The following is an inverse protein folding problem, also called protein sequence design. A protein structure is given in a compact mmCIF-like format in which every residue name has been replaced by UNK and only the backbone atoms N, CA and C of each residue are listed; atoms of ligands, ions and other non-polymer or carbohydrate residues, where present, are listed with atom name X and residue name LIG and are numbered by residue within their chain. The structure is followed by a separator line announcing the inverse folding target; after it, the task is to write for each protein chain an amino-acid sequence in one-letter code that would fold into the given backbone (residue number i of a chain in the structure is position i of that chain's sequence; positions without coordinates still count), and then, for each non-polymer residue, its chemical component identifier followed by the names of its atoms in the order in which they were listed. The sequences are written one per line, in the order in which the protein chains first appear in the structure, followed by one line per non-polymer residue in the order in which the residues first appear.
data_IF_459375117536
#
_entry.id   IF_459375117536
#
_cell.length_a   1.000
_cell.length_b   1.000
_cell.length_c   1.000
_cell.angle_alpha   90.00
_cell.angle_beta   90.00
_cell.angle_gamma   90.00
#
_symmetry.space_group_name_H-M   'P 1'
#
loop_
_entity.id
_entity.type
_entity.pdbx_description
1 polymer ?
#
# COMPACT_ATOMS: atom_id res chain seq x y z
N UNK A 1 1.24 -12.56 26.39
CA UNK A 1 1.69 -10.58 26.41
C UNK A 1 1.06 -10.40 25.38
N UNK A 2 -0.21 -11.21 23.85
CA UNK A 2 -0.78 -10.49 23.00
C UNK A 2 -2.07 -9.84 24.07
N UNK A 3 -2.85 -10.73 24.98
CA UNK A 3 -3.93 -10.47 25.76
C UNK A 3 -3.43 -9.48 26.99
N UNK A 4 -2.47 -9.10 27.06
CA UNK A 4 -1.95 -8.09 27.98
C UNK A 4 -2.01 -6.83 27.15
N UNK A 5 -1.65 -6.55 25.92
CA UNK A 5 -1.47 -5.08 25.31
C UNK A 5 -3.05 -5.03 24.47
N UNK A 6 -4.30 -5.98 24.62
CA UNK A 6 -5.55 -5.66 24.06
C UNK A 6 -5.16 -5.68 22.57
N UNK A 7 -4.07 -6.74 22.28
CA UNK A 7 -4.19 -6.75 20.86
C UNK A 7 -4.97 -8.37 20.04
N UNK A 8 -5.71 -8.15 19.12
CA UNK A 8 -6.45 -8.78 18.82
C UNK A 8 -5.49 -9.44 17.48
N UNK A 9 -4.91 -11.21 17.36
CA UNK A 9 -4.39 -12.01 16.59
C UNK A 9 -4.58 -12.25 15.91
N UNK A 10 -4.61 -11.75 14.66
CA UNK A 10 -5.65 -12.79 13.13
C UNK A 10 -3.90 -13.47 12.73
N UNK A 11 -4.81 -14.53 11.69
CA UNK A 11 -3.70 -15.68 11.27
C UNK A 11 -4.20 -15.94 9.81
N UNK A 12 -3.05 -16.02 9.04
CA UNK A 12 -3.06 -16.64 7.41
C UNK A 12 -3.67 -18.10 8.18
N UNK A 13 -4.13 -18.95 6.72
CA UNK A 13 -3.97 -19.80 6.62
C UNK A 13 -2.60 -20.64 6.42
N UNK A 14 -2.21 -21.81 6.68
CA UNK A 14 -1.03 -22.36 6.02
C UNK A 14 -0.42 -22.68 5.14
N UNK A 15 0.53 -21.73 4.54
CA UNK A 15 1.13 -22.11 3.48
C UNK A 15 0.35 -20.71 2.50
N UNK A 16 -0.53 -20.39 2.53
CA UNK A 16 -1.05 -19.08 1.85
C UNK A 16 -0.40 -17.87 2.23
N UNK A 17 0.36 -17.60 1.33
CA UNK A 17 0.70 -16.14 1.60
C UNK A 17 -0.04 -14.98 0.46
N UNK A 18 -1.03 -15.68 0.15
CA UNK A 18 -1.94 -14.53 -0.61
C UNK A 18 -3.04 -14.04 0.99
N UNK A 19 -3.00 -14.38 1.81
CA UNK A 19 -3.77 -13.78 3.01
C UNK A 19 -2.87 -12.88 3.90
N UNK A 20 -1.76 -13.09 3.60
CA UNK A 20 -1.07 -11.35 4.04
C UNK A 20 -0.17 -10.79 2.56
N UNK A 21 -0.72 -10.72 1.65
CA UNK A 21 -0.65 -10.36 0.06
C UNK A 21 0.38 -8.62 0.58
N UNK A 22 -0.17 -7.49 1.36
CA UNK A 22 0.16 -6.62 1.73
C UNK A 22 1.80 -6.77 2.05
N UNK A 23 1.72 -6.99 3.11
CA UNK A 23 2.67 -7.32 4.06
C UNK A 23 4.41 -8.06 2.62
N UNK A 24 3.27 -9.70 1.99
CA UNK A 24 4.57 -10.10 1.15
C UNK A 24 4.62 -8.82 -0.12
N UNK A 25 4.03 -8.42 -0.74
CA UNK A 25 4.44 -7.04 -1.62
C UNK A 25 5.35 -6.04 -1.22
N UNK A 26 5.36 -5.68 0.35
CA UNK A 26 6.08 -4.88 0.77
C UNK A 26 7.40 -5.03 0.98
N UNK A 27 7.83 -6.53 2.08
CA UNK A 27 8.91 -7.14 1.83
C UNK A 27 9.76 -7.58 0.68
N UNK A 28 9.42 -7.65 -0.33
CA UNK A 28 9.06 -7.72 -2.05
C UNK A 28 10.04 -6.35 -2.20
N UNK A 29 9.39 -4.98 -1.59
CA UNK A 29 10.04 -3.58 -2.28
C UNK A 29 10.93 -3.17 -1.45
N UNK A 30 10.82 -3.91 -0.04
CA UNK A 30 12.30 -3.57 0.78
C UNK A 30 13.37 -4.31 0.05
N UNK A 31 13.43 -5.34 -0.40
CA UNK A 31 14.46 -6.35 -0.33
C UNK A 31 14.85 -5.62 -2.10
N UNK A 32 13.94 -5.37 -2.86
CA UNK A 32 14.50 -5.01 -4.25
C UNK A 32 15.39 -3.77 -3.85
N UNK A 33 14.94 -2.63 -3.10
CA UNK A 33 15.40 -1.54 -2.92
C UNK A 33 16.76 -1.62 -2.20
N UNK A 34 16.71 -2.78 -1.13
CA UNK A 34 18.01 -2.75 -0.47
C UNK A 34 19.49 -3.07 -1.17
N UNK A 35 18.93 -4.04 -2.15
CA UNK A 35 19.43 -4.80 -3.29
C UNK A 35 20.18 -3.83 -4.53
N UNK A 36 19.52 -2.60 -4.82
CA UNK A 36 19.88 -2.11 -5.76
C UNK A 36 20.79 -1.13 -4.86
N UNK A 37 20.76 -0.87 -3.99
CA UNK A 37 21.27 -0.06 -2.88
C UNK A 37 22.95 -0.38 -2.16
N UNK A 38 22.87 -1.42 -2.48
CA UNK A 38 24.38 -2.15 -2.28
C UNK A 38 24.91 -2.23 -2.87
N UNK A 39 24.53 -2.37 -4.53
CA UNK A 39 25.78 -2.16 -5.52
C UNK A 39 26.70 -3.26 -5.50
N UNK A 40 26.05 -4.65 -4.97
CA UNK A 40 27.06 -5.73 -5.22
C UNK A 40 28.05 -6.01 -3.67
N UNK A 41 27.42 -5.31 -2.81
CA UNK A 41 28.01 -5.55 -1.50
C UNK A 41 27.12 -6.21 -0.75
N UNK A 42 27.53 -7.32 -0.45
CA UNK A 42 26.64 -8.24 0.46
C UNK A 42 26.60 -7.97 2.19
N UNK A 43 27.65 -7.57 2.91
CA UNK A 43 27.97 -7.28 4.30
C UNK A 43 27.47 -6.33 4.76
N UNK A 44 26.82 -5.47 4.24
CA UNK A 44 26.44 -3.78 4.69
C UNK A 44 25.04 -3.29 4.54
N UNK A 45 24.27 -4.49 4.28
CA UNK A 45 23.03 -4.23 4.05
C UNK A 45 22.23 -3.31 5.16
N UNK A 46 22.45 -3.34 5.91
CA UNK A 46 21.65 -2.70 7.52
C UNK A 46 22.10 -1.38 7.63
N UNK A 47 23.14 -0.85 7.37
CA UNK A 47 23.44 0.65 7.03
C UNK A 47 22.52 1.14 6.14
N UNK A 48 21.62 0.86 5.05
CA UNK A 48 20.97 0.63 4.14
C UNK A 48 19.63 0.82 4.77
N UNK A 49 18.80 0.16 5.72
CA UNK A 49 17.54 -0.06 5.82
C UNK A 49 16.75 1.51 6.24
N UNK A 50 17.70 2.18 6.83
CA UNK A 50 16.80 3.33 7.54
C UNK A 50 16.99 4.03 6.40
N UNK A 51 17.81 4.57 5.51
CA UNK A 51 17.49 4.83 3.76
C UNK A 51 16.32 4.30 3.30
N UNK A 52 16.59 3.05 2.90
CA UNK A 52 15.09 2.01 2.15
C UNK A 52 13.84 2.79 3.25
N UNK A 53 13.89 2.74 4.05
CA UNK A 53 12.67 2.74 4.48
C UNK A 53 12.19 4.26 4.42
N UNK A 54 12.90 5.49 4.53
CA UNK A 54 12.52 6.52 4.21
C UNK A 54 12.21 6.64 2.47
N UNK A 55 12.69 5.93 1.55
CA UNK A 55 12.64 6.42 0.24
C UNK A 55 11.32 5.49 0.23
N UNK A 56 10.81 4.80 0.82
CA UNK A 56 9.68 3.76 0.60
C UNK A 56 8.64 4.81 1.39
N UNK A 57 9.09 5.69 2.09
CA UNK A 57 7.80 6.55 3.08
C UNK A 57 7.43 7.53 2.27
N UNK A 58 8.19 8.58 1.16
CA UNK A 58 8.66 9.35 0.42
C UNK A 58 7.98 9.08 -0.83
N UNK A 59 7.67 7.42 -1.60
CA UNK A 59 7.21 7.68 -2.32
C UNK A 59 5.79 7.54 -2.76
N UNK A 60 5.63 8.25 -3.67
CA UNK A 60 3.93 8.11 -3.87
C UNK A 60 3.44 7.01 -4.96
N UNK A 61 2.32 6.81 -4.47
CA UNK A 61 1.71 5.23 -4.43
C UNK A 61 0.99 5.50 -6.01
N UNK A 62 1.24 4.75 -6.85
CA UNK A 62 0.09 5.02 -8.27
C UNK A 62 -1.01 5.01 -8.10
N UNK A 63 -1.75 4.55 -7.07
CA UNK A 63 -3.36 4.42 -6.97
C UNK A 63 -3.88 5.70 -6.65
N UNK A 64 -3.27 6.97 -5.79
CA UNK A 64 -3.82 7.41 -5.28
C UNK A 64 -2.57 8.82 -5.27
N UNK A 65 -1.35 8.81 -5.85
CA UNK A 65 -0.36 9.51 -6.33
C UNK A 65 0.16 10.27 -4.70
N UNK A 66 -0.33 10.30 -3.63
CA UNK A 66 0.64 10.85 -2.14
C UNK A 66 1.22 9.73 -1.70
N UNK A 67 1.93 10.18 -0.49
CA UNK A 67 2.78 9.49 -0.12
C UNK A 67 2.63 8.82 1.27
N UNK A 68 2.81 7.60 1.49
CA UNK A 68 2.54 7.14 2.65
C UNK A 68 2.95 8.21 4.00
N UNK A 69 4.33 8.67 3.84
CA UNK A 69 4.34 9.62 5.22
C UNK A 69 3.32 11.07 5.36
N UNK A 70 3.34 11.31 4.14
CA UNK A 70 1.86 12.87 4.28
C UNK A 70 0.55 12.14 4.58
N UNK A 71 0.05 10.64 4.54
CA UNK A 71 -1.02 10.36 4.79
C UNK A 71 -1.23 10.00 6.43
N UNK A 72 -0.20 9.65 6.64
CA UNK A 72 0.17 9.75 8.31
C UNK A 72 -0.03 10.57 9.20
N UNK A 73 0.74 11.63 8.96
CA UNK A 73 1.34 12.69 9.46
C UNK A 73 0.03 13.68 8.99
N UNK A 74 -0.26 13.86 7.65
CA UNK A 74 -0.98 15.05 6.82
C UNK A 74 0.13 16.04 7.13
N UNK A 75 1.21 15.83 6.60
CA UNK A 75 2.63 16.72 6.33
C UNK A 75 3.25 16.11 5.59
N UNK A 76 4.02 17.21 4.52
CA UNK A 76 4.98 16.90 3.85
C UNK A 76 6.55 16.81 4.68
N UNK A 77 6.93 15.16 3.74
CA UNK A 77 8.16 14.96 4.26
C UNK A 77 9.28 15.91 4.19
N UNK A 78 10.68 16.00 4.94
CA UNK A 78 11.31 16.45 4.55
C UNK A 78 12.52 16.37 3.04
N UNK A 79 12.42 17.42 2.47
CA UNK A 79 12.90 17.04 1.02
C UNK A 79 14.55 17.22 1.30
N UNK A 80 15.18 16.56 2.49
CA UNK A 80 16.89 16.38 2.54
C UNK A 80 17.52 17.99 2.27
N UNK A 81 16.82 18.62 3.04
CA UNK A 81 17.31 20.02 2.90
C UNK A 81 18.25 20.20 4.20
N UNK A 82 19.77 21.45 3.69
CA UNK A 82 20.71 21.44 4.62
C UNK A 82 19.83 22.67 5.98
N UNK A 83 19.85 21.60 6.68
CA UNK A 83 19.65 22.07 8.10
C UNK A 83 20.28 22.74 9.43
N UNK A 84 21.84 23.02 8.74
CA UNK A 84 22.71 23.06 9.51
C UNK A 84 22.60 24.73 10.43
N UNK A 85 21.66 25.71 9.55
CA UNK A 85 21.63 26.70 9.94
C UNK A 85 20.65 27.29 10.87
N UNK A 86 19.43 25.93 11.05
CA UNK A 86 17.98 26.40 11.32
C UNK A 86 18.59 26.03 12.91
N UNK A 87 17.91 26.73 13.84
CA UNK A 87 17.30 26.46 15.14
C UNK A 87 16.36 25.47 15.31
N UNK A 88 16.71 24.10 15.75
CA UNK A 88 15.81 22.94 16.07
C UNK A 88 14.85 23.95 17.34
N UNK A 89 13.73 23.38 16.27
CA UNK A 89 12.25 23.48 17.39
C UNK A 89 12.47 22.59 18.65
N UNK A 90 12.24 23.07 20.00
CA UNK A 90 12.07 22.28 20.80
C UNK A 90 11.04 21.66 20.90
N UNK A 91 11.36 20.26 21.29
CA UNK A 91 10.04 19.20 20.87
C UNK A 91 9.19 19.11 22.74
N UNK A 92 9.46 19.80 23.52
CA UNK A 92 8.85 20.38 24.73
C UNK A 92 7.60 21.22 24.52
N UNK A 93 7.78 22.04 23.05
CA UNK A 93 6.27 23.18 23.14
C UNK A 93 5.40 22.06 22.28
N UNK A 94 4.32 22.09 23.18
CA UNK A 94 3.16 21.57 23.03
C UNK A 94 2.53 22.37 21.46
N UNK A 95 2.04 21.16 20.48
CA UNK A 95 1.40 21.67 19.45
C UNK A 95 0.49 22.62 19.91
N UNK A 96 -0.17 23.71 19.28
CA UNK A 96 -1.28 24.54 19.19
C UNK A 96 -2.38 23.26 18.76
N UNK A 97 -3.29 23.11 20.02
CA UNK A 97 -4.25 22.54 19.67
C UNK A 97 -5.32 22.95 18.70
N UNK A 98 -5.26 24.53 18.48
CA UNK A 98 -6.36 25.17 17.83
C UNK A 98 -6.08 24.84 16.40
N UNK A 99 -5.02 24.72 15.96
CA UNK A 99 -4.40 24.07 14.42
C UNK A 99 -5.01 23.02 14.04
N UNK A 100 -4.65 21.66 15.06
CA UNK A 100 -4.74 20.52 15.43
C UNK A 100 -6.38 20.49 14.60
N UNK A 101 -7.40 21.27 15.43
CA UNK A 101 -8.88 20.75 15.73
C UNK A 101 -9.47 21.76 14.40
N UNK A 102 -8.53 22.40 14.18
CA UNK A 102 -9.07 23.38 12.49
C UNK A 102 -8.88 22.30 11.41
N UNK A 103 -7.42 21.42 11.50
CA UNK A 103 -6.68 20.85 10.53
C UNK A 103 -8.02 19.32 10.33
N UNK A 104 -8.47 18.65 11.25
CA UNK A 104 -9.11 17.44 11.67
C UNK A 104 -10.20 17.52 10.89
N UNK A 105 -11.22 18.45 10.48
CA UNK A 105 -12.15 17.84 10.07
C UNK A 105 -11.76 18.46 8.40
N UNK A 106 -10.54 19.06 7.89
CA UNK A 106 -10.33 19.28 6.51
C UNK A 106 -9.80 17.60 6.30
N UNK A 107 -9.21 16.90 6.95
CA UNK A 107 -8.47 16.07 6.58
C UNK A 107 -9.44 14.70 6.60
N UNK A 108 -10.79 14.74 7.19
CA UNK A 108 -11.25 13.85 6.99
C UNK A 108 -12.32 14.03 6.13
N UNK A 109 -13.11 15.58 5.67
CA UNK A 109 -14.50 15.65 5.01
C UNK A 109 -13.85 15.78 3.29
N UNK A 110 -12.54 16.40 3.29
CA UNK A 110 -12.11 16.85 1.91
C UNK A 110 -10.40 15.77 1.35
N UNK A 111 -9.87 15.87 2.69
CA UNK A 111 -8.37 14.81 1.86
C UNK A 111 -8.42 12.93 1.96
N UNK A 112 -9.26 12.68 2.84
CA UNK A 112 -9.90 11.09 2.53
C UNK A 112 -10.58 10.96 1.61
N UNK A 113 -11.65 11.95 1.64
CA UNK A 113 -12.64 11.52 0.07
C UNK A 113 -12.24 11.71 -0.90
N UNK A 114 -11.17 12.68 -1.45
CA UNK A 114 -10.34 12.81 -2.61
C UNK A 114 -9.57 11.73 -2.97
N UNK A 115 -8.75 11.18 -1.46
CA UNK A 115 -7.73 9.85 -2.01
C UNK A 115 -8.71 9.10 -2.52
N UNK A 116 -10.06 8.79 -1.57
CA UNK A 116 -10.67 7.43 -2.31
C UNK A 116 -11.56 7.52 -3.42
N UNK A 117 -11.68 9.06 -3.81
CA UNK A 117 -12.27 9.15 -5.06
C UNK A 117 -10.63 8.74 -6.63
N UNK A 118 -9.40 9.22 -5.83
CA UNK A 118 -8.51 8.97 -6.79
C UNK A 118 -7.94 7.24 -6.87
N UNK A 119 -8.37 6.95 -5.77
CA UNK A 119 -8.20 5.21 -5.82
C UNK A 119 -9.20 4.30 -6.97
N UNK A 120 -10.53 5.02 -6.97
CA UNK A 120 -11.69 4.24 -7.79
C UNK A 120 -11.43 4.73 -8.96
N UNK A 121 -10.57 6.30 -9.49
CA UNK A 121 -10.48 6.44 -10.72
C UNK A 121 -9.13 5.87 -11.19
N UNK A 122 -7.95 5.33 -10.75
CA UNK A 122 -7.32 5.02 -10.93
C UNK A 122 -7.28 2.84 -11.05
N UNK A 123 -8.61 2.61 -10.43
CA UNK A 123 -8.84 1.05 -10.59
C UNK A 123 -10.04 0.63 -11.72
N UNK A 124 -10.77 2.04 -12.37
CA UNK A 124 -11.25 1.84 -13.02
C UNK A 124 -10.98 2.04 -14.63
N UNK A 125 -9.57 2.91 -14.35
CA UNK A 125 -8.84 2.69 -15.79
C UNK A 125 -8.20 1.55 -15.92
N UNK A 126 -7.62 0.91 -14.64
CA UNK A 126 -7.17 -0.56 -14.79
C UNK A 126 -8.16 -1.11 -15.28
N UNK A 127 -9.01 -1.36 -14.65
CA UNK A 127 -10.32 -2.47 -15.34
C UNK A 127 -10.21 -2.30 -16.78
N UNK A 128 -10.61 -0.96 -17.03
CA UNK A 128 -10.67 -0.89 -18.53
C UNK A 128 -9.89 -1.03 -19.65
N UNK A 129 -8.82 -0.57 -19.21
CA UNK A 129 -7.58 -1.16 -19.86
C UNK A 129 -7.02 -3.06 -19.59
N UNK A 130 -7.63 -3.48 -18.71
CA UNK A 130 -7.99 -5.24 -18.50
C UNK A 130 -8.37 -5.31 -19.63
N UNK A 131 -9.74 -4.89 -19.42
CA UNK A 131 -10.93 -5.82 -20.39
C UNK A 131 -10.74 -5.44 -21.68
N UNK A 132 -10.20 -4.56 -22.35
CA UNK A 132 -9.79 -4.56 -23.86
C UNK A 132 -8.37 -5.02 -24.25
N UNK A 133 -7.80 -5.31 -22.89
CA UNK A 133 -6.56 -6.25 -23.29
C UNK A 133 -6.99 -7.84 -23.74
N UNK A 134 -8.09 -8.38 -22.18
CA UNK A 134 -8.65 -9.66 -22.11
C UNK A 134 -9.82 -9.14 -22.31
N UNK A 135 -10.59 -10.08 -23.47
CA UNK A 135 -11.54 -10.11 -24.03
C UNK A 135 -12.79 -10.52 -22.62
N UNK A 136 -12.99 -9.65 -21.97
CA UNK A 136 -14.22 -9.94 -20.41
C UNK A 136 -15.04 -9.87 -20.85
N UNK A 137 -16.01 -11.04 -21.08
CA UNK A 137 -17.19 -11.29 -20.92
C UNK A 137 -18.06 -10.81 -20.45
N UNK A 138 -18.78 -9.85 -20.21
CA UNK A 138 -19.48 -9.10 -19.09
C UNK A 138 -20.18 -10.20 -18.30
N UNK A 139 -20.81 -11.08 -19.27
CA UNK A 139 -21.96 -12.35 -18.58
C UNK A 139 -20.88 -13.74 -19.52
N UNK A 140 -20.30 -14.16 -19.19
CA UNK A 140 -19.76 -15.39 -19.70
C UNK A 140 -21.04 -16.46 -19.81
N UNK A 141 -21.99 -16.62 -19.26
CA UNK A 141 -22.72 -17.15 -19.13
C UNK A 141 -24.28 -16.99 -18.58
N UNK A 142 -24.93 -16.41 -19.49
CA UNK A 142 -26.31 -15.64 -19.92
C UNK A 142 -27.38 -16.70 -19.57
N UNK A 143 -28.27 -16.52 -19.00
CA UNK A 143 -29.34 -16.92 -18.45
C UNK A 143 -29.89 -18.14 -19.71
N UNK A 144 -29.93 -19.24 -19.75
CA UNK A 144 -30.17 -19.93 -20.93
C UNK A 144 -29.86 -20.51 -21.70
N UNK A 145 -28.00 -20.25 -21.35
CA UNK A 145 -26.83 -20.96 -21.65
C UNK A 145 -26.77 -22.72 -22.15
N UNK A 146 -27.28 -23.44 -22.41
CA UNK A 146 -27.42 -24.79 -22.75
C UNK A 146 -26.25 -25.80 -22.51
N UNK A 147 -24.96 -25.55 -22.70
CA UNK A 147 -23.72 -25.80 -23.05
C UNK A 147 -22.71 -25.51 -21.83
N UNK A 148 -23.01 -25.19 -20.18
CA UNK A 148 -21.90 -25.49 -19.30
C UNK A 148 -20.97 -26.72 -19.44
N UNK A 149 -19.90 -26.87 -19.48
CA UNK A 149 -19.35 -27.62 -19.50
C UNK A 149 -19.19 -28.75 -18.25
N UNK A 150 -19.89 -29.19 -18.03
CA UNK A 150 -19.72 -30.15 -16.80
C UNK A 150 -18.66 -31.20 -16.50
N UNK A 151 -17.54 -30.82 -15.84
CA UNK A 151 -16.54 -31.77 -16.18
C UNK A 151 -17.01 -32.91 -15.52
N UNK A 152 -17.18 -33.70 -16.62
CA UNK A 152 -17.64 -35.60 -16.16
C UNK A 152 -16.93 -36.32 -15.41
N UNK A 153 -17.00 -36.08 -14.00
CA UNK A 153 -16.24 -36.72 -13.04
C UNK A 153 -15.94 -38.55 -13.35
N UNK A 154 -17.01 -39.03 -13.95
CA UNK A 154 -16.36 -40.63 -14.15
C UNK A 154 -16.38 -41.02 -15.25
N UNK A 155 -15.35 -40.13 -16.55
CA UNK A 155 -15.20 -40.53 -17.33
C UNK A 155 -13.83 -41.76 -17.77
N UNK A 156 -14.06 -42.62 -17.71
CA UNK A 156 -13.10 -43.76 -17.97
C UNK A 156 -12.97 -43.58 -19.30
N UNK A 157 -11.44 -43.47 -19.58
CA UNK A 157 -11.22 -43.67 -21.00
C UNK A 157 -11.17 -45.31 -21.47
N UNK A 158 -11.78 -45.44 -22.62
CA UNK A 158 -11.89 -46.38 -23.13
C UNK A 158 -10.65 -46.24 -24.31
#
# INVERSE_FOLDING_TARGET
MMNIGGIDRRLALAYNPWGNSTAESYVKLTKATTIKLLNGKRNQWEHYIPWVNYCIDVKNARMHKSCRYTLLFNRRHDGLAHYSKEKPTDSSKIADEKIINERYPFVQDVLIADIFKSIIDTQAADHAKFAKKHKVVESPYPIGSSNLLIKNVIRQNK
#
